data_IF_189226471542
#
_entry.id   IF_189226471542
#
_cell.length_a   1.000
_cell.length_b   1.000
_cell.length_c   1.000
_cell.angle_alpha   90.00
_cell.angle_beta   90.00
_cell.angle_gamma   90.00
#
_symmetry.space_group_name_H-M   'P 1'
#
loop_
_entity.id
_entity.type
_entity.pdbx_description
1 polymer ?
#
# COMPACT_ATOMS: atom_id res chain seq x y z
N UNK A 1 -44.45 33.57 -0.01
CA UNK A 1 -44.30 32.76 -1.33
C UNK A 1 -42.98 31.99 -0.52
N UNK A 2 -42.78 31.33 -0.26
CA UNK A 2 -41.76 30.25 0.84
C UNK A 2 -41.09 29.71 -0.37
N UNK A 3 -40.10 29.72 -1.01
CA UNK A 3 -39.13 28.90 -2.15
C UNK A 3 -38.91 27.93 -0.88
N UNK A 4 -39.24 26.50 -0.98
CA UNK A 4 -38.17 25.53 -0.41
C UNK A 4 -37.13 25.60 -1.41
N UNK A 5 -35.97 25.40 -1.10
CA UNK A 5 -35.17 24.87 -1.28
C UNK A 5 -34.61 23.75 -1.55
N UNK A 6 -34.95 22.61 -2.39
CA UNK A 6 -34.63 21.45 -2.76
C UNK A 6 -32.93 21.13 -2.41
N UNK A 7 -32.65 20.78 -1.69
CA UNK A 7 -31.49 20.53 -1.32
C UNK A 7 -31.06 18.94 -2.32
N UNK A 8 -29.98 19.37 -3.51
CA UNK A 8 -30.03 18.16 -4.26
C UNK A 8 -29.82 16.67 -3.74
N UNK A 9 -30.08 15.87 -3.44
CA UNK A 9 -29.83 14.39 -3.41
C UNK A 9 -28.50 14.28 -3.89
N UNK A 10 -27.63 13.98 -2.93
CA UNK A 10 -26.39 13.64 -3.03
C UNK A 10 -26.35 12.19 -4.09
N UNK A 11 -25.77 12.59 -5.30
CA UNK A 11 -25.98 11.03 -6.23
C UNK A 11 -25.09 9.58 -5.63
N UNK A 12 -24.06 10.11 -5.03
CA UNK A 12 -22.89 8.82 -4.57
C UNK A 12 -23.85 8.20 -3.37
N UNK A 13 -24.80 8.98 -2.17
CA UNK A 13 -25.60 7.96 -1.40
C UNK A 13 -26.52 7.12 -2.33
N UNK A 14 -27.09 7.53 -3.45
CA UNK A 14 -28.11 6.39 -4.21
C UNK A 14 -27.63 5.40 -4.45
N UNK A 15 -26.26 5.44 -4.82
CA UNK A 15 -25.77 4.38 -5.37
C UNK A 15 -24.72 3.36 -4.09
N UNK A 16 -24.75 3.64 -3.29
CA UNK A 16 -23.91 3.10 -2.35
C UNK A 16 -24.36 2.13 -2.13
N UNK A 17 -25.68 1.82 -1.94
CA UNK A 17 -26.56 0.40 -1.67
C UNK A 17 -26.37 -0.47 -2.46
N UNK A 18 -26.06 -0.20 -4.21
CA UNK A 18 -25.88 -0.93 -4.95
C UNK A 18 -24.31 -1.67 -5.06
N UNK A 19 -23.15 -0.44 -4.87
CA UNK A 19 -22.24 -0.96 -4.88
C UNK A 19 -22.18 -2.31 -3.26
N UNK A 20 -22.40 -1.87 -2.42
CA UNK A 20 -22.15 -2.59 -1.54
C UNK A 20 -23.04 -4.25 -1.75
N UNK A 21 -24.39 -3.92 -2.15
CA UNK A 21 -24.85 -5.09 -3.14
C UNK A 21 -23.86 -6.22 -4.40
N UNK A 22 -23.59 -5.28 -4.95
CA UNK A 22 -22.61 -5.67 -5.79
C UNK A 22 -21.45 -6.66 -5.05
N UNK A 23 -20.70 -5.72 -4.67
CA UNK A 23 -19.34 -6.24 -3.71
C UNK A 23 -19.77 -7.71 -3.14
N UNK A 24 -20.44 -7.97 -2.40
CA UNK A 24 -21.51 -8.66 -1.32
C UNK A 24 -21.47 -10.06 -2.54
N UNK A 25 -22.62 -9.97 -3.14
CA UNK A 25 -22.59 -10.87 -4.31
C UNK A 25 -21.74 -11.54 -4.83
N UNK A 26 -20.52 -10.41 -5.13
CA UNK A 26 -18.92 -11.37 -5.57
C UNK A 26 -17.99 -11.61 -4.44
N UNK A 27 -17.95 -11.03 -3.72
CA UNK A 27 -16.88 -12.12 -2.33
C UNK A 27 -17.59 -12.77 -1.63
N UNK A 28 -18.59 -12.70 -1.03
CA UNK A 28 -19.23 -13.75 0.07
C UNK A 28 -19.28 -15.03 -1.03
N UNK A 29 -19.45 -15.49 -1.70
CA UNK A 29 -19.58 -16.87 -2.63
C UNK A 29 -18.07 -17.46 -2.94
N UNK A 30 -17.18 -16.40 -2.88
CA UNK A 30 -15.32 -17.12 -3.03
C UNK A 30 -15.18 -16.73 -1.92
N UNK A 31 -15.60 -16.24 -0.72
CA UNK A 31 -15.22 -16.78 0.81
C UNK A 31 -15.96 -17.79 1.02
N UNK A 32 -17.00 -17.75 0.84
CA UNK A 32 -17.71 -19.44 1.56
C UNK A 32 -16.87 -20.80 0.98
N UNK A 33 -16.78 -20.37 -0.29
CA UNK A 33 -15.80 -21.56 -1.15
C UNK A 33 -14.32 -21.65 -0.67
N UNK A 34 -13.80 -21.09 -0.53
CA UNK A 34 -12.41 -20.92 0.33
C UNK A 34 -12.38 -21.79 1.72
N UNK A 35 -13.90 -21.21 2.84
CA UNK A 35 -13.62 -21.47 3.93
C UNK A 35 -14.42 -23.07 4.12
N UNK A 36 -15.10 -23.76 2.77
CA UNK A 36 -15.55 -24.50 2.43
C UNK A 36 -14.38 -25.59 2.31
N UNK A 37 -13.82 -25.40 1.83
CA UNK A 37 -12.18 -25.77 0.75
C UNK A 37 -11.47 -26.53 2.30
N UNK A 38 -10.82 -25.37 3.14
CA UNK A 38 -10.48 -25.21 4.70
C UNK A 38 -10.93 -26.20 5.36
N UNK A 39 -12.70 -26.15 5.98
CA UNK A 39 -13.18 -26.94 6.55
C UNK A 39 -13.03 -28.59 5.99
N UNK A 40 -13.44 -28.79 4.76
CA UNK A 40 -13.45 -30.00 4.08
C UNK A 40 -12.24 -30.92 4.37
N UNK A 41 -10.65 -30.17 3.66
CA UNK A 41 -9.40 -30.14 4.01
C UNK A 41 -9.00 -30.70 5.53
N UNK A 42 -9.12 -30.07 6.54
CA UNK A 42 -9.09 -30.30 7.94
C UNK A 42 -9.40 -30.73 8.82
N UNK A 43 -11.06 -30.22 9.07
CA UNK A 43 -11.83 -30.81 9.50
C UNK A 43 -11.99 -32.27 10.13
N UNK A 44 -12.10 -33.08 8.89
CA UNK A 44 -11.87 -34.48 9.71
C UNK A 44 -10.61 -35.43 9.37
N UNK A 45 -9.50 -34.65 9.29
CA UNK A 45 -7.97 -35.15 9.34
C UNK A 45 -7.90 -34.47 10.95
N UNK A 46 -8.44 -33.51 11.62
CA UNK A 46 -7.84 -32.80 13.02
C UNK A 46 -7.92 -33.86 13.87
N UNK A 47 -9.18 -35.55 13.41
CA UNK A 47 -9.30 -35.90 14.38
C UNK A 47 -9.91 -35.52 16.42
N UNK A 48 -10.07 -34.40 15.95
CA UNK A 48 -10.87 -34.33 17.47
C UNK A 48 -11.98 -34.26 17.49
N UNK A 49 -12.80 -35.40 17.21
CA UNK A 49 -14.49 -35.87 17.45
C UNK A 49 -15.05 -34.91 17.07
N UNK A 50 -16.27 -35.06 17.24
CA UNK A 50 -17.71 -33.77 16.76
C UNK A 50 -17.51 -32.40 17.85
N UNK A 51 -16.94 -32.91 19.06
CA UNK A 51 -16.78 -31.23 19.34
C UNK A 51 -15.88 -30.61 19.01
N UNK A 52 -14.55 -30.93 18.28
CA UNK A 52 -13.68 -30.15 17.68
C UNK A 52 -14.09 -29.56 15.85
N UNK A 53 -15.16 -30.36 15.33
CA UNK A 53 -15.61 -30.24 14.10
C UNK A 53 -16.71 -29.58 14.37
N UNK A 54 -17.21 -29.14 15.20
CA UNK A 54 -18.45 -28.35 15.72
C UNK A 54 -17.66 -26.92 15.36
N UNK A 55 -16.95 -26.73 17.06
CA UNK A 55 -15.75 -25.42 17.20
C UNK A 55 -15.23 -25.16 15.65
N UNK A 56 -14.73 -25.86 14.86
CA UNK A 56 -13.85 -25.60 13.56
C UNK A 56 -14.93 -24.94 12.53
N UNK A 57 -16.22 -25.50 12.09
CA UNK A 57 -17.60 -25.31 11.58
C UNK A 57 -17.71 -23.95 12.08
N UNK A 58 -17.97 -23.28 13.25
CA UNK A 58 -18.41 -22.29 14.06
C UNK A 58 -17.11 -21.24 13.82
N UNK A 59 -15.93 -21.42 13.93
CA UNK A 59 -15.07 -20.77 13.63
C UNK A 59 -14.52 -20.18 12.39
N UNK A 60 -14.99 -20.82 11.34
CA UNK A 60 -14.89 -20.80 9.50
C UNK A 60 -16.11 -19.62 9.40
N UNK A 61 -17.39 -19.87 9.25
CA UNK A 61 -18.68 -19.06 9.15
C UNK A 61 -18.51 -18.01 10.41
N UNK A 62 -17.60 -17.60 11.45
CA UNK A 62 -17.74 -16.15 11.67
C UNK A 62 -16.43 -16.17 11.36
N UNK A 63 -15.36 -16.82 10.79
CA UNK A 63 -14.02 -15.71 9.87
C UNK A 63 -14.89 -15.30 8.30
N UNK A 64 -15.73 -16.27 7.62
CA UNK A 64 -16.44 -15.91 6.66
C UNK A 64 -17.30 -14.39 6.82
N UNK A 65 -18.25 -13.85 7.89
CA UNK A 65 -18.96 -13.32 8.32
C UNK A 65 -17.89 -12.31 8.53
N UNK A 66 -16.77 -11.96 9.25
CA UNK A 66 -16.03 -11.31 9.96
C UNK A 66 -14.93 -10.16 8.73
N UNK A 67 -14.78 -11.40 7.84
CA UNK A 67 -13.71 -10.85 6.67
C UNK A 67 -14.11 -9.44 5.83
N UNK A 68 -15.93 -9.46 5.65
CA UNK A 68 -16.26 -8.52 4.42
C UNK A 68 -16.61 -7.27 5.38
N UNK A 69 -16.83 -7.23 6.86
CA UNK A 69 -17.22 -6.26 7.43
C UNK A 69 -16.44 -5.37 7.79
N UNK A 70 -14.92 -5.55 7.58
CA UNK A 70 -14.09 -4.46 7.54
C UNK A 70 -14.21 -3.53 7.10
N UNK A 71 -14.61 -4.05 5.43
CA UNK A 71 -15.07 -2.85 4.55
C UNK A 71 -16.50 -2.17 4.83
N UNK A 72 -16.91 -3.18 4.59
CA UNK A 72 -18.62 -2.28 5.24
C UNK A 72 -18.90 -1.38 6.40
N UNK A 73 -17.94 -1.59 7.45
CA UNK A 73 -18.01 -1.07 8.59
C UNK A 73 -17.93 0.28 8.18
N UNK A 74 -16.86 0.66 7.45
CA UNK A 74 -16.50 2.16 6.97
C UNK A 74 -17.80 3.28 6.15
N UNK A 75 -18.43 1.79 5.67
CA UNK A 75 -19.94 2.61 5.39
C UNK A 75 -21.20 2.84 6.19
N UNK A 76 -21.09 1.94 6.85
CA UNK A 76 -22.23 1.63 7.57
C UNK A 76 -21.91 2.36 8.86
N UNK A 77 -20.91 2.37 9.20
CA UNK A 77 -20.76 2.51 11.09
C UNK A 77 -20.59 4.13 11.25
N UNK A 78 -21.33 4.90 11.88
CA UNK A 78 -21.19 6.08 11.89
C UNK A 78 -20.09 6.69 13.17
N UNK A 79 -20.14 6.12 13.62
CA UNK A 79 -19.34 6.24 15.32
C UNK A 79 -17.81 5.45 15.00
N UNK A 80 -16.93 6.44 14.19
CA UNK A 80 -15.47 6.22 13.72
C UNK A 80 -14.69 5.30 14.90
N UNK A 81 -14.97 5.17 16.37
CA UNK A 81 -13.99 4.24 16.89
C UNK A 81 -14.61 2.67 17.11
N UNK A 82 -15.68 2.71 16.93
CA UNK A 82 -16.41 1.28 16.37
C UNK A 82 -16.20 0.80 15.01
N UNK A 83 -16.46 1.76 13.84
CA UNK A 83 -15.77 1.08 12.40
C UNK A 83 -14.62 0.80 12.58
N UNK A 84 -13.56 1.15 13.42
CA UNK A 84 -12.08 1.10 13.52
C UNK A 84 -11.68 0.12 14.60
N UNK A 85 -12.70 -0.43 15.55
CA UNK A 85 -12.56 -1.91 16.22
C UNK A 85 -12.97 -3.21 15.21
N UNK A 86 -14.26 -2.55 14.01
CA UNK A 86 -14.64 -3.94 13.34
C UNK A 86 -13.35 -4.35 12.30
N UNK A 87 -13.18 -2.88 11.71
CA UNK A 87 -11.46 -3.51 10.51
C UNK A 87 -10.33 -3.36 11.44
N UNK A 88 -10.67 -3.36 12.28
CA UNK A 88 -8.92 -4.19 13.24
C UNK A 88 -8.93 -6.02 13.35
N UNK A 89 -10.75 -5.76 13.62
CA UNK A 89 -10.85 -7.83 13.92
C UNK A 89 -11.01 -8.41 12.15
N UNK A 90 -11.51 -7.28 11.38
CA UNK A 90 -11.75 -8.15 9.94
C UNK A 90 -10.36 -8.30 9.15
N UNK A 91 -9.38 -7.49 9.61
CA UNK A 91 -8.07 -7.57 9.03
C UNK A 91 -6.95 -8.56 9.84
N UNK A 92 -7.38 -8.73 11.27
CA UNK A 92 -6.41 -9.88 11.85
C UNK A 92 -7.00 -11.03 10.84
N UNK A 93 -8.25 -11.37 11.42
CA UNK A 93 -8.93 -12.34 10.61
C UNK A 93 -8.59 -12.80 8.85
N UNK A 94 -8.18 -11.60 8.39
CA UNK A 94 -7.79 -11.68 7.06
C UNK A 94 -6.68 -12.60 7.21
N UNK A 95 -5.61 -11.77 8.09
CA UNK A 95 -4.07 -11.94 7.91
C UNK A 95 -3.83 -13.40 8.40
N UNK A 96 -4.93 -13.85 9.68
CA UNK A 96 -5.47 -15.47 10.00
C UNK A 96 -5.43 -16.60 8.89
N UNK A 97 -6.91 -16.10 8.34
CA UNK A 97 -7.38 -17.02 6.88
C UNK A 97 -6.61 -17.07 6.23
N UNK A 98 -5.73 -15.98 5.62
CA UNK A 98 -4.96 -16.10 4.79
C UNK A 98 -3.46 -17.43 4.72
N UNK A 99 -3.12 -17.58 6.13
CA UNK A 99 -2.36 -18.03 6.46
C UNK A 99 -2.41 -19.84 6.18
N UNK A 100 -4.18 -19.72 6.98
CA UNK A 100 -4.64 -21.39 7.01
C UNK A 100 -4.75 -21.36 5.52
N UNK A 101 -5.57 -20.73 4.78
CA UNK A 101 -5.73 -21.07 3.42
C UNK A 101 -4.48 -21.39 2.81
N UNK A 102 -3.34 -20.76 3.01
CA UNK A 102 -1.90 -21.01 2.40
C UNK A 102 -1.35 -22.11 2.61
N UNK A 103 -1.69 -22.72 3.72
CA UNK A 103 -0.85 -23.49 4.62
C UNK A 103 -1.12 -25.01 4.84
N UNK A 104 -2.93 -24.89 4.09
CA UNK A 104 -4.11 -26.26 3.89
C UNK A 104 -3.61 -26.34 2.38
N UNK A 105 -3.39 -25.45 1.39
CA UNK A 105 -2.93 -25.75 0.05
C UNK A 105 -1.34 -26.27 0.11
N UNK A 106 -0.67 -25.72 0.78
CA UNK A 106 1.03 -26.20 0.84
C UNK A 106 0.71 -27.55 0.99
N UNK A 107 -0.17 -28.15 2.61
CA UNK A 107 -0.56 -29.56 2.98
C UNK A 107 -0.44 -30.11 1.71
N UNK A 108 -1.84 -30.13 1.21
CA UNK A 108 -2.69 -30.92 0.18
C UNK A 108 -1.32 -31.17 -1.27
N UNK A 109 -0.63 -30.16 -1.25
CA UNK A 109 0.45 -30.65 -2.35
C UNK A 109 2.07 -31.56 -1.89
N UNK A 110 1.62 -31.43 -0.33
CA UNK A 110 2.68 -32.30 0.03
C UNK A 110 2.21 -33.75 0.16
N UNK A 111 1.11 -34.08 0.73
CA UNK A 111 0.46 -34.75 0.60
C UNK A 111 -0.03 -36.16 -0.61
N UNK A 112 0.17 -35.03 -1.67
CA UNK A 112 -0.01 -35.78 -2.53
C UNK A 112 1.37 -35.81 -3.61
N UNK A 113 2.27 -35.73 -2.88
CA UNK A 113 3.64 -35.74 -3.40
C UNK A 113 4.37 -36.90 -2.65
N UNK A 114 4.28 -37.00 -1.46
CA UNK A 114 4.91 -37.54 -0.46
C UNK A 114 3.69 -39.30 -0.37
N UNK A 115 2.41 -39.14 -0.20
CA UNK A 115 1.72 -40.08 -0.60
C UNK A 115 1.41 -41.10 1.05
N UNK A 116 2.18 -40.52 1.81
CA UNK A 116 1.91 -41.03 3.09
C UNK A 116 0.61 -40.76 4.04
N UNK A 117 -0.47 -42.07 3.73
CA UNK A 117 -1.35 -41.44 5.19
C UNK A 117 -1.41 -41.27 6.51
N UNK A 118 -0.01 -41.56 7.19
CA UNK A 118 0.22 -41.12 8.33
C UNK A 118 0.46 -39.41 8.72
N UNK A 119 0.69 -38.64 7.96
CA UNK A 119 0.83 -37.21 7.56
C UNK A 119 0.06 -36.41 7.53
N UNK A 120 -1.34 -37.31 7.41
CA UNK A 120 -2.61 -36.64 7.09
C UNK A 120 -2.86 -36.01 8.33
N UNK A 121 -2.93 -36.53 9.51
CA UNK A 121 -3.68 -36.36 10.67
C UNK A 121 -2.15 -35.53 11.13
N UNK A 122 -1.37 -35.46 11.19
CA UNK A 122 0.07 -34.46 11.55
C UNK A 122 -0.01 -33.15 11.03
N UNK A 123 0.07 -33.60 9.58
CA UNK A 123 -0.30 -31.83 8.89
C UNK A 123 -1.20 -30.92 9.53
N UNK A 124 -2.54 -31.92 9.49
CA UNK A 124 -3.63 -30.92 9.93
C UNK A 124 -3.28 -30.34 10.74
N UNK A 125 -2.55 -31.18 12.30
CA UNK A 125 -2.86 -30.17 13.50
C UNK A 125 -1.73 -29.22 13.29
N UNK A 126 -0.88 -28.94 12.81
CA UNK A 126 0.18 -28.09 12.18
C UNK A 126 -0.24 -27.37 11.81
N UNK A 127 -1.30 -27.20 11.19
CA UNK A 127 -1.75 -26.00 10.20
C UNK A 127 -1.95 -24.68 10.98
N UNK A 128 -2.77 -25.27 11.88
CA UNK A 128 -3.19 -23.76 12.72
C UNK A 128 -2.45 -23.18 13.13
N UNK A 129 -1.69 -24.00 14.16
CA UNK A 129 -0.36 -23.56 15.39
C UNK A 129 0.54 -22.92 14.22
N UNK A 130 0.97 -23.23 12.96
CA UNK A 130 1.83 -22.42 12.21
C UNK A 130 1.05 -21.63 11.65
N UNK A 131 0.24 -21.23 11.18
CA UNK A 131 -0.41 -20.22 10.62
C UNK A 131 -0.59 -19.22 12.35
N UNK A 132 -0.93 -19.62 12.88
CA UNK A 132 -1.08 -18.40 14.18
C UNK A 132 0.30 -17.94 14.44
N UNK A 133 1.79 -18.65 14.24
CA UNK A 133 2.85 -18.02 14.89
C UNK A 133 3.25 -17.48 13.76
N UNK A 134 3.18 -17.43 12.47
CA UNK A 134 3.64 -16.91 11.11
C UNK A 134 2.55 -15.55 10.83
N UNK A 135 1.09 -15.55 11.52
CA UNK A 135 0.47 -14.63 11.72
C UNK A 135 0.78 -13.57 12.98
N UNK A 136 1.06 -14.19 13.95
CA UNK A 136 2.19 -13.27 14.90
C UNK A 136 3.45 -12.66 14.85
N UNK A 137 3.90 -13.59 14.51
CA UNK A 137 5.24 -12.67 13.84
C UNK A 137 5.28 -11.33 12.54
N UNK A 138 4.54 -11.76 11.85
CA UNK A 138 3.75 -10.97 10.47
C UNK A 138 3.33 -9.63 11.36
N UNK A 139 2.48 -9.76 12.37
CA UNK A 139 1.99 -8.75 12.82
C UNK A 139 2.89 -7.72 13.82
N UNK A 140 4.00 -8.47 14.67
CA UNK A 140 4.59 -7.57 15.29
C UNK A 140 5.63 -6.76 14.50
N UNK A 141 5.93 -7.05 13.10
CA UNK A 141 7.08 -6.86 11.99
C UNK A 141 6.04 -6.06 11.35
N UNK A 142 4.97 -5.98 11.21
CA UNK A 142 4.14 -4.86 10.72
C UNK A 142 3.60 -3.61 11.79
N UNK A 143 3.82 -4.10 12.83
CA UNK A 143 3.47 -2.76 13.98
C UNK A 143 4.77 -2.34 14.92
N UNK A 144 6.08 -2.85 14.20
CA UNK A 144 7.17 -2.00 14.08
C UNK A 144 7.64 -1.10 13.28
N UNK A 145 7.96 0.08 14.06
CA UNK A 145 8.44 1.30 12.56
C UNK A 145 9.51 1.20 11.64
N UNK A 146 9.15 1.27 10.66
CA UNK A 146 10.13 0.38 9.10
C UNK A 146 11.63 0.99 9.41
N UNK A 147 11.83 0.15 8.79
CA UNK A 147 13.61 0.34 8.95
C UNK A 147 14.49 1.50 7.75
N UNK A 148 15.56 1.74 8.05
CA UNK A 148 15.70 2.90 7.18
C UNK A 148 16.84 1.72 6.36
N UNK A 149 16.25 2.02 5.05
CA UNK A 149 16.63 1.33 3.74
C UNK A 149 17.82 1.95 2.71
N UNK A 150 19.37 2.13 2.79
CA UNK A 150 20.20 3.05 1.93
C UNK A 150 20.29 2.47 0.73
N UNK A 151 20.31 3.23 -0.26
CA UNK A 151 20.49 2.80 -1.80
C UNK A 151 21.03 4.10 -2.69
N UNK A 152 21.93 3.87 -2.72
CA UNK A 152 23.03 4.33 -4.00
C UNK A 152 22.68 4.25 -5.26
N UNK A 153 21.93 5.06 -6.08
CA UNK A 153 21.65 5.71 -7.02
C UNK A 153 22.76 5.86 -8.07
N UNK A 154 23.51 5.21 -8.89
CA UNK A 154 24.39 5.45 -10.31
C UNK A 154 24.01 6.23 -11.29
N UNK A 155 24.11 7.59 -11.96
CA UNK A 155 23.60 8.55 -12.65
C UNK A 155 24.39 8.58 -13.26
N UNK A 156 24.27 8.90 -15.12
CA UNK A 156 25.09 9.39 -15.69
C UNK A 156 25.04 10.48 -15.56
N UNK A 157 26.28 10.95 -15.49
CA UNK A 157 26.23 12.60 -15.88
C UNK A 157 26.05 13.68 -14.83
N UNK A 158 25.95 12.82 -13.61
CA UNK A 158 25.32 13.73 -12.54
C UNK A 158 26.57 15.01 -12.05
N UNK A 159 26.32 15.74 -12.15
CA UNK A 159 26.60 17.10 -11.74
C UNK A 159 27.59 16.56 -10.29
N UNK A 160 28.74 17.09 -10.76
CA UNK A 160 29.26 17.00 -9.04
C UNK A 160 28.84 17.37 -7.50
N UNK A 161 28.08 18.69 -7.83
CA UNK A 161 27.34 19.22 -6.39
C UNK A 161 25.91 18.19 -5.99
N UNK A 162 25.64 17.10 -7.03
CA UNK A 162 24.35 16.11 -6.88
C UNK A 162 25.09 14.86 -6.38
N UNK A 163 26.29 15.00 -5.92
CA UNK A 163 27.09 13.70 -5.93
C UNK A 163 26.45 13.74 -4.58
N UNK A 164 26.23 12.78 -3.81
CA UNK A 164 25.67 12.06 -2.06
C UNK A 164 24.17 13.24 -2.07
N UNK A 165 23.61 13.99 -2.72
CA UNK A 165 21.87 14.69 -2.76
C UNK A 165 21.01 13.00 -2.14
N UNK A 166 20.44 13.93 -1.51
CA UNK A 166 19.69 12.55 -0.18
C UNK A 166 18.60 12.54 -0.65
N UNK A 167 17.80 11.75 -1.04
CA UNK A 167 16.10 11.68 -1.55
C UNK A 167 15.51 10.45 -0.29
N UNK A 168 15.16 11.19 0.85
CA UNK A 168 14.52 10.48 2.11
C UNK A 168 12.66 9.63 1.17
N UNK A 169 12.50 8.85 0.56
CA UNK A 169 11.51 7.71 -0.02
C UNK A 169 10.41 7.50 1.43
N UNK A 170 9.64 7.83 1.66
CA UNK A 170 8.10 7.16 2.23
C UNK A 170 7.08 6.50 1.05
N UNK A 171 6.56 5.58 1.36
CA UNK A 171 5.28 5.17 0.42
C UNK A 171 4.10 4.27 1.50
N UNK A 172 3.25 4.53 0.78
CA UNK A 172 1.92 2.97 0.63
C UNK A 172 1.73 3.23 2.88
N UNK A 173 2.28 4.18 3.36
CA UNK A 173 1.48 4.60 4.45
C UNK A 173 0.26 3.73 5.04
N UNK A 174 -0.96 4.12 4.34
CA UNK A 174 -2.26 3.65 4.53
C UNK A 174 -2.75 4.36 6.01
N UNK A 175 -2.97 5.55 6.20
CA UNK A 175 -3.07 6.15 7.44
C UNK A 175 -4.65 5.70 7.32
N UNK A 176 -5.00 5.13 8.14
CA UNK A 176 -6.76 4.84 8.66
C UNK A 176 -6.89 3.82 9.67
N UNK A 177 -8.23 2.86 9.49
CA UNK A 177 -8.40 1.87 10.65
C UNK A 177 -7.68 1.99 11.68
N UNK A 178 -6.35 1.60 11.03
CA UNK A 178 -5.41 0.34 11.78
C UNK A 178 -3.98 1.11 12.08
N UNK A 179 -3.53 1.95 11.76
CA UNK A 179 -2.54 3.14 11.06
C UNK A 179 -3.29 4.37 11.79
N UNK A 180 -2.32 4.91 12.80
CA UNK A 180 -3.17 6.48 13.05
C UNK A 180 -1.94 7.33 13.70
N UNK A 181 -2.35 8.35 13.47
CA UNK A 181 -1.68 9.43 13.87
C UNK A 181 -0.23 9.78 14.66
N UNK A 182 0.05 8.38 15.63
CA UNK A 182 1.14 8.21 16.59
C UNK A 182 2.02 7.67 15.96
N UNK A 183 1.40 6.69 15.26
CA UNK A 183 2.67 5.91 14.18
C UNK A 183 2.88 6.50 12.99
N UNK A 184 2.34 7.44 12.09
CA UNK A 184 2.73 8.67 11.39
C UNK A 184 3.96 9.32 12.02
N UNK A 185 3.27 10.25 13.10
CA UNK A 185 4.59 10.83 14.38
C UNK A 185 5.82 10.10 14.14
N UNK A 186 5.67 8.83 14.82
CA UNK A 186 7.06 7.91 14.40
C UNK A 186 7.53 7.88 13.30
N UNK A 187 7.03 7.98 11.96
CA UNK A 187 7.87 7.87 10.94
C UNK A 187 8.40 9.08 10.29
N UNK A 188 7.55 10.01 10.72
CA UNK A 188 8.32 11.55 10.79
C UNK A 188 9.37 11.90 11.27
N UNK A 189 9.54 11.54 13.02
CA UNK A 189 10.40 11.75 13.39
C UNK A 189 11.73 11.13 13.20
N UNK A 190 11.53 9.72 12.54
CA UNK A 190 12.89 9.34 11.85
C UNK A 190 12.96 9.68 10.47
N UNK A 191 12.08 10.09 10.30
CA UNK A 191 12.52 10.77 8.53
C UNK A 191 13.10 11.88 8.54
N UNK A 192 13.17 12.60 9.66
CA UNK A 192 13.69 14.11 10.07
C UNK A 192 14.91 13.68 10.67
N UNK A 193 15.30 12.40 11.39
CA UNK A 193 16.37 12.11 11.89
C UNK A 193 17.59 11.91 10.78
N UNK A 194 17.19 11.83 9.58
CA UNK A 194 18.12 11.11 8.69
C UNK A 194 18.82 12.62 7.88
N UNK A 195 17.82 14.16 8.08
CA UNK A 195 18.58 15.13 7.63
C UNK A 195 18.47 15.12 6.01
N UNK A 196 17.56 14.75 5.19
CA UNK A 196 17.65 14.77 3.73
C UNK A 196 17.70 15.79 3.02
N UNK A 197 18.41 16.21 1.59
CA UNK A 197 17.92 17.34 1.08
C UNK A 197 16.39 17.16 0.87
N UNK A 198 15.64 16.21 0.35
CA UNK A 198 14.63 15.82 -0.24
C UNK A 198 13.76 15.10 0.38
N UNK A 199 12.47 15.01 0.47
CA UNK A 199 11.47 14.15 0.87
C UNK A 199 10.52 13.57 -0.25
N UNK A 200 10.46 12.27 -0.83
CA UNK A 200 9.48 12.27 -1.59
C UNK A 200 8.53 11.06 -1.37
N UNK A 201 7.10 11.41 -1.45
CA UNK A 201 5.62 10.74 -1.34
C UNK A 201 5.41 9.97 -2.24
N UNK A 202 5.45 8.89 -2.16
CA UNK A 202 4.84 8.07 -3.53
C UNK A 202 3.64 7.47 -3.63
N UNK A 203 2.56 8.31 -3.00
CA UNK A 203 1.05 7.99 -2.98
C UNK A 203 1.10 7.04 -1.55
N UNK A 204 -0.41 6.76 -1.56
CA UNK A 204 -0.83 5.69 -1.05
C UNK A 204 -0.66 5.89 0.94
N UNK A 205 -1.04 7.28 1.17
CA UNK A 205 -1.20 7.91 2.18
C UNK A 205 -1.72 7.09 2.94
N UNK A 206 -3.32 7.51 2.53
CA UNK A 206 -4.42 7.50 3.17
C UNK A 206 -5.87 6.24 2.82
N UNK A 207 -6.47 5.53 3.71
CA UNK A 207 -7.26 5.08 3.39
C UNK A 207 -8.70 5.27 4.34
N UNK A 208 -8.95 7.05 3.77
CA UNK A 208 -10.42 7.49 4.44
C UNK A 208 -10.09 8.72 4.14
N UNK A 209 -11.15 9.06 4.58
CA UNK A 209 -11.50 10.88 3.87
C UNK A 209 -10.48 11.86 4.54
N UNK A 210 -10.22 13.19 4.31
CA UNK A 210 -9.93 14.20 5.12
C UNK A 210 -10.92 14.31 6.04
N UNK A 211 -12.41 14.22 6.03
CA UNK A 211 -12.78 14.24 7.55
C UNK A 211 -12.45 13.56 8.56
N UNK A 212 -12.44 12.20 7.89
CA UNK A 212 -11.75 11.21 9.01
C UNK A 212 -10.33 11.29 9.28
N UNK A 213 -9.38 11.26 8.82
CA UNK A 213 -8.07 11.42 8.79
C UNK A 213 -7.11 12.64 8.76
N UNK A 214 -7.76 13.69 9.07
CA UNK A 214 -7.38 14.84 8.86
C UNK A 214 -6.12 15.29 10.13
N UNK A 215 -6.73 14.81 11.43
CA UNK A 215 -6.05 14.66 12.45
C UNK A 215 -4.80 13.77 12.64
N UNK A 216 -5.25 12.82 12.03
CA UNK A 216 -4.10 11.95 11.99
C UNK A 216 -2.97 12.15 11.07
N UNK A 217 -3.19 12.75 10.10
CA UNK A 217 -2.43 13.02 8.83
C UNK A 217 -1.52 14.74 9.07
N UNK A 218 -2.31 15.54 10.27
CA UNK A 218 -1.65 16.61 10.54
C UNK A 218 -0.52 16.37 10.99
N UNK A 219 0.41 15.37 11.32
CA UNK A 219 1.98 15.62 11.48
C UNK A 219 2.67 15.35 10.24
N UNK A 220 2.50 14.98 9.13
CA UNK A 220 3.11 15.63 7.83
C UNK A 220 3.61 16.80 7.45
N UNK A 221 2.84 18.06 8.09
CA UNK A 221 3.56 19.53 8.16
C UNK A 221 4.63 19.61 9.01
N UNK A 222 5.00 18.27 10.06
CA UNK A 222 6.13 18.12 10.28
C UNK A 222 8.07 17.76 9.87
N UNK A 223 7.86 17.29 8.44
CA UNK A 223 8.35 16.90 7.96
C UNK A 223 9.22 17.58 7.50
N UNK A 224 10.67 17.78 7.36
CA UNK A 224 12.05 18.84 7.49
C UNK A 224 12.63 17.91 6.43
N UNK A 225 13.15 18.75 4.88
CA UNK A 225 14.30 18.60 4.30
C UNK A 225 14.40 19.82 3.27
N UNK A 226 15.90 20.09 3.01
CA UNK A 226 16.39 21.42 2.56
C UNK A 226 15.57 21.96 1.12
N UNK A 227 14.81 21.38 0.48
CA UNK A 227 14.07 21.32 -0.35
C UNK A 227 12.97 20.86 -0.30
N UNK A 228 12.28 20.67 1.05
CA UNK A 228 10.53 19.73 1.19
C UNK A 228 10.46 18.87 0.99
N UNK A 229 9.47 18.26 0.69
CA UNK A 229 8.56 17.56 0.69
C UNK A 229 7.34 17.27 -0.35
N UNK A 230 8.00 16.44 -1.44
CA UNK A 230 6.83 16.22 -3.10
C UNK A 230 6.56 15.30 -2.96
N UNK A 231 4.89 15.23 -2.45
CA UNK A 231 3.93 14.03 -2.80
C UNK A 231 3.52 14.06 -4.77
N UNK A 232 2.96 12.82 -4.59
CA UNK A 232 1.92 12.26 -5.42
C UNK A 232 0.89 11.35 -5.31
N UNK A 233 -0.05 10.93 -5.75
CA UNK A 233 -1.26 10.37 -5.67
C UNK A 233 -0.94 8.56 -5.95
N UNK A 234 -1.21 7.74 -5.15
CA UNK A 234 -1.54 6.70 -5.07
C UNK A 234 -3.18 6.38 -5.52
N UNK A 235 -3.27 4.92 -5.57
CA UNK A 235 -4.60 4.79 -6.17
C UNK A 235 -5.61 4.90 -4.81
N UNK A 236 -5.00 4.92 -3.73
CA UNK A 236 -6.14 4.70 -2.09
C UNK A 236 -6.56 6.59 -2.27
N UNK A 237 -5.88 7.08 -2.93
CA UNK A 237 -6.34 8.84 -2.63
C UNK A 237 -7.08 8.91 -3.53
N UNK A 238 -7.49 8.22 -4.58
CA UNK A 238 -8.73 8.22 -4.98
C UNK A 238 -9.69 7.64 -4.67
N UNK A 239 -9.60 6.20 -4.08
CA UNK A 239 -10.91 5.87 -3.36
C UNK A 239 -11.33 6.99 -2.04
N UNK A 240 -10.41 7.67 -1.65
CA UNK A 240 -10.70 8.25 -0.41
C UNK A 240 -11.10 9.31 -0.66
N UNK A 241 -10.92 10.61 -2.09
CA UNK A 241 -11.20 11.76 -2.44
C UNK A 241 -10.02 12.59 -2.78
N UNK A 242 -9.20 12.06 -4.06
CA UNK A 242 -8.15 12.79 -4.44
C UNK A 242 -7.88 13.95 -4.34
N UNK A 243 -8.89 14.95 -4.37
CA UNK A 243 -8.66 16.60 -4.52
C UNK A 243 -8.89 16.91 -3.61
N UNK A 244 -9.81 16.13 -2.38
CA UNK A 244 -9.28 17.05 -1.37
C UNK A 244 -7.99 16.82 -0.36
N UNK A 245 -7.69 15.21 -1.07
CA UNK A 245 -6.81 15.20 -0.28
C UNK A 245 -5.62 15.63 -0.87
N UNK A 246 -5.05 15.98 -1.58
CA UNK A 246 -4.23 17.00 -2.59
C UNK A 246 -4.29 18.41 -2.14
N UNK A 247 -5.68 19.04 -1.76
CA UNK A 247 -5.74 20.39 -1.49
C UNK A 247 -4.91 20.20 0.34
N UNK A 248 -5.46 19.18 1.08
CA UNK A 248 -4.68 18.99 2.67
C UNK A 248 -3.68 18.93 2.48
N UNK A 249 -2.89 18.00 1.62
CA UNK A 249 -1.24 17.97 1.80
C UNK A 249 -0.87 19.58 1.04
N UNK A 250 -1.42 20.03 0.43
CA UNK A 250 -0.93 21.32 0.15
C UNK A 250 -0.93 22.34 1.09
N UNK A 251 -2.23 22.21 1.96
CA UNK A 251 -2.43 23.05 3.16
C UNK A 251 -1.31 22.77 4.61
N UNK A 252 -1.18 21.19 4.74
CA UNK A 252 0.42 20.80 5.00
C UNK A 252 1.29 21.13 4.86
N UNK A 253 1.81 22.20 3.45
CA UNK A 253 3.45 22.53 2.79
C UNK A 253 3.88 21.42 2.13
N UNK A 254 3.34 20.22 1.83
CA UNK A 254 3.51 19.72 0.75
C UNK A 254 3.72 19.91 -0.39
N UNK A 255 4.52 19.66 -1.58
CA UNK A 255 4.46 20.16 -2.91
C UNK A 255 3.62 18.67 -3.83
N UNK A 256 2.34 19.29 -4.18
CA UNK A 256 1.78 17.99 -5.00
C UNK A 256 1.94 18.42 -6.24
N UNK A 257 2.33 17.17 -6.92
CA UNK A 257 2.99 17.09 -8.37
C UNK A 257 2.15 16.05 -9.22
N UNK A 258 0.60 16.45 -10.14
CA UNK A 258 -0.01 15.91 -10.98
C UNK A 258 0.48 16.41 -12.00
N UNK A 259 0.92 15.41 -12.82
CA UNK A 259 1.57 15.67 -14.25
C UNK A 259 2.34 16.65 -14.28
N UNK A 260 3.23 16.78 -13.90
CA UNK A 260 3.87 18.54 -13.08
C UNK A 260 5.35 18.14 -12.76
N UNK A 261 5.88 19.09 -12.77
CA UNK A 261 7.50 19.43 -12.21
C UNK A 261 7.71 19.97 -11.34
N UNK A 262 8.80 20.33 -10.42
CA UNK A 262 9.47 21.49 -9.99
C UNK A 262 10.90 21.36 -10.38
N UNK A 263 11.54 22.29 -10.48
CA UNK A 263 13.57 22.56 -10.94
C UNK A 263 13.85 22.77 -9.10
N UNK A 264 14.71 21.85 -8.69
CA UNK A 264 15.57 22.21 -7.30
C UNK A 264 16.82 22.39 -7.55
N UNK A 265 16.95 23.23 -7.17
CA UNK A 265 18.79 23.99 -6.97
C UNK A 265 19.04 23.63 -6.04
N UNK A 266 20.31 22.84 -5.91
CA UNK A 266 21.30 22.54 -5.13
C UNK A 266 22.71 23.09 -5.38
N UNK A 267 23.44 23.56 -4.65
CA UNK A 267 24.92 23.93 -4.31
C UNK A 267 25.01 24.34 -5.67
N UNK A 268 24.73 25.65 -6.49
CA UNK A 268 24.58 25.89 -8.01
C UNK A 268 24.32 24.79 -9.10
N UNK A 269 23.94 23.62 -8.85
CA UNK A 269 23.41 22.51 -9.94
C UNK A 269 22.09 22.15 -9.82
N UNK A 270 21.15 21.86 -10.98
CA UNK A 270 19.91 21.80 -10.80
C UNK A 270 19.50 20.26 -11.34
N UNK A 271 17.77 19.76 -10.72
CA UNK A 271 17.50 18.73 -11.30
C UNK A 271 16.45 18.89 -10.95
N UNK A 272 15.29 18.18 -11.99
CA UNK A 272 13.96 17.99 -12.05
C UNK A 272 13.50 16.83 -11.45
N UNK A 273 12.37 17.29 -10.20
CA UNK A 273 11.70 16.04 -9.74
C UNK A 273 10.48 16.66 -10.01
N UNK A 274 9.49 15.38 -10.95
CA UNK A 274 8.81 15.06 -11.55
C UNK A 274 7.66 14.84 -10.87
N UNK A 275 5.93 14.69 -10.88
CA UNK A 275 5.46 13.84 -10.12
C UNK A 275 4.06 13.42 -11.44
N UNK A 276 3.52 12.26 -11.47
CA UNK A 276 2.28 11.80 -12.04
C UNK A 276 1.62 11.56 -11.18
N UNK A 277 -0.06 11.39 -11.68
CA UNK A 277 -0.73 11.42 -10.83
C UNK A 277 -1.00 9.64 -10.94
N UNK A 278 -1.66 8.84 -10.00
CA UNK A 278 -1.88 7.03 -9.94
C UNK A 278 -2.10 6.60 -11.51
N UNK A 279 -1.58 5.61 -11.79
CA UNK A 279 -1.42 5.07 -12.90
C UNK A 279 -2.85 4.81 -13.52
N UNK A 280 -3.93 4.30 -12.52
CA UNK A 280 -5.17 4.21 -12.27
C UNK A 280 -6.41 5.30 -12.65
N UNK A 281 -5.67 6.55 -12.20
CA UNK A 281 -6.58 7.55 -12.13
C UNK A 281 -7.42 7.84 -13.00
N UNK A 282 -7.26 8.17 -14.60
CA UNK A 282 -8.15 8.14 -15.53
C UNK A 282 -9.50 7.00 -15.53
N UNK A 283 -9.61 5.94 -14.71
CA UNK A 283 -10.42 5.51 -14.10
C UNK A 283 -11.52 5.96 -13.33
N UNK A 284 -11.54 7.00 -12.47
CA UNK A 284 -12.20 8.05 -11.83
C UNK A 284 -12.42 9.25 -12.86
N UNK A 285 -11.38 10.40 -13.22
CA UNK A 285 -11.17 11.01 -13.66
C UNK A 285 -10.39 10.92 -15.01
N UNK A 286 -10.99 10.75 -16.40
CA UNK A 286 -9.97 10.95 -18.05
C UNK A 286 -8.94 12.16 -17.74
N UNK A 287 -9.67 13.20 -17.17
CA UNK A 287 -8.69 14.17 -17.07
C UNK A 287 -7.60 14.12 -16.43
N UNK A 288 -7.32 13.50 -14.96
CA UNK A 288 -6.02 13.02 -15.06
C UNK A 288 -5.42 11.81 -15.01
N UNK A 289 -5.50 11.43 -16.01
CA UNK A 289 -4.81 10.25 -16.78
C UNK A 289 -3.07 10.43 -16.51
N UNK A 290 -2.52 9.69 -16.05
CA UNK A 290 -0.81 9.74 -15.40
C UNK A 290 0.26 9.83 -16.87
N UNK A 291 0.56 11.29 -17.23
CA UNK A 291 1.21 11.06 -18.53
C UNK A 291 2.99 11.99 -17.98
N UNK A 292 3.91 10.95 -17.81
CA UNK A 292 5.17 11.53 -17.83
C UNK A 292 5.98 12.65 -18.87
N UNK A 293 4.92 12.54 -20.11
CA UNK A 293 5.54 13.57 -21.04
C UNK A 293 5.17 14.67 -20.85
N UNK A 294 3.57 15.17 -20.03
CA UNK A 294 3.72 16.39 -19.62
C UNK A 294 4.00 16.67 -18.84
N UNK A 295 4.29 15.54 -17.78
CA UNK A 295 4.81 16.45 -16.22
C UNK A 295 6.41 16.95 -16.82
N UNK A 296 6.89 16.47 -17.61
CA UNK A 296 8.52 16.92 -18.14
C UNK A 296 8.03 18.61 -18.94
N UNK A 297 6.97 19.03 -19.56
CA UNK A 297 6.51 20.26 -20.38
C UNK A 297 7.32 21.45 -19.45
N UNK A 298 7.95 22.20 -20.83
CA UNK A 298 8.73 23.52 -20.03
C UNK A 298 9.90 23.11 -19.21
N UNK A 299 10.06 21.61 -19.01
CA UNK A 299 11.65 21.26 -17.89
C UNK A 299 12.43 21.78 -18.44
N UNK A 300 14.02 21.98 -17.94
CA UNK A 300 15.36 22.25 -18.70
C UNK A 300 15.84 20.82 -18.91
N UNK A 301 16.43 21.14 -20.39
CA UNK A 301 17.16 20.51 -21.22
C UNK A 301 18.55 19.88 -19.88
N UNK A 302 19.22 18.28 -20.49
CA UNK A 302 20.29 18.10 -19.74
C UNK A 302 20.56 18.37 -18.29
N UNK A 303 19.70 18.02 -17.60
CA UNK A 303 19.97 17.79 -16.06
C UNK A 303 19.10 16.89 -15.76
N UNK A 304 19.71 16.09 -14.66
CA UNK A 304 19.37 15.20 -13.88
C UNK A 304 17.46 15.15 -13.81
N UNK A 305 16.79 14.04 -14.12
CA UNK A 305 15.19 14.28 -14.21
C UNK A 305 14.82 12.86 -13.26
N UNK A 306 14.07 13.52 -12.16
CA UNK A 306 13.44 12.06 -11.34
C UNK A 306 11.96 12.18 -11.27
N UNK A 307 11.50 10.69 -11.22
CA UNK A 307 9.74 10.97 -11.37
C UNK A 307 9.46 10.48 -9.74
N UNK A 308 8.37 10.76 -9.54
CA UNK A 308 7.73 9.96 -8.91
C UNK A 308 6.51 9.89 -9.24
N UNK A 309 6.29 8.43 -9.62
CA UNK A 309 4.86 7.49 -9.77
C UNK A 309 4.71 6.81 -9.00
N UNK A 310 3.40 6.33 -8.31
CA UNK A 310 3.22 5.64 -7.16
C UNK A 310 3.05 3.71 -7.88
N UNK A 311 3.13 3.66 -9.05
CA UNK A 311 2.90 2.26 -9.58
C UNK A 311 4.13 1.83 -10.46
N UNK A 312 4.59 1.05 -10.09
CA UNK A 312 5.99 0.89 -11.04
C UNK A 312 5.86 0.36 -12.55
N UNK A 313 4.67 -0.25 -12.83
CA UNK A 313 4.33 0.08 -14.59
C UNK A 313 4.51 1.39 -15.38
N UNK A 314 4.32 2.53 -14.64
CA UNK A 314 4.79 3.81 -14.90
C UNK A 314 5.76 3.81 -15.66
N UNK A 315 6.62 2.66 -15.91
CA UNK A 315 8.22 3.03 -16.05
C UNK A 315 8.49 3.02 -17.27
N UNK A 316 8.41 1.77 -18.09
CA UNK A 316 7.91 2.05 -19.53
C UNK A 316 7.87 3.71 -20.34
N UNK A 317 6.39 4.40 -19.90
CA UNK A 317 6.33 5.65 -20.49
C UNK A 317 7.73 6.37 -19.47
N UNK A 318 7.76 6.61 -18.18
CA UNK A 318 9.14 7.11 -17.89
C UNK A 318 9.88 6.80 -19.18
N UNK A 319 11.03 5.56 -18.94
CA UNK A 319 11.75 5.52 -20.17
C UNK A 319 11.73 6.53 -21.08
N UNK A 320 10.67 6.01 -21.99
CA UNK A 320 9.95 7.01 -23.03
C UNK A 320 10.12 8.55 -23.13
N UNK A 321 9.88 8.99 -21.70
CA UNK A 321 9.72 10.57 -21.93
C UNK A 321 11.68 11.13 -21.55
N UNK A 322 12.20 9.88 -20.49
CA UNK A 322 13.48 10.45 -20.68
C UNK A 322 14.27 10.77 -19.19
N UNK A 323 13.31 9.88 -18.39
CA UNK A 323 13.34 10.00 -17.41
C UNK A 323 14.84 9.32 -16.62
N UNK A 324 15.43 9.81 -15.89
CA UNK A 324 16.89 8.77 -15.39
C UNK A 324 16.96 8.03 -13.97
N UNK A 325 15.66 8.59 -13.30
CA UNK A 325 15.27 7.38 -11.96
C UNK A 325 13.60 7.54 -11.62
N UNK A 326 13.15 7.13 -11.59
CA UNK A 326 11.55 6.48 -11.21
C UNK A 326 11.61 6.26 -9.35
N UNK A 327 11.04 6.85 -8.70
CA UNK A 327 10.74 6.43 -7.22
C UNK A 327 9.07 5.83 -7.63
N UNK A 328 8.73 4.65 -6.78
CA UNK A 328 7.54 4.22 -6.66
C UNK A 328 7.25 3.21 -5.54
N UNK A 329 6.03 2.91 -4.95
CA UNK A 329 5.80 1.99 -4.12
C UNK A 329 4.87 1.18 -4.40
N UNK A 330 3.43 1.14 -4.47
CA UNK A 330 2.55 0.19 -4.29
C UNK A 330 2.40 -1.66 -3.86
N UNK A 331 3.37 -1.71 -4.39
CA UNK A 331 3.72 -3.63 -4.76
C UNK A 331 3.88 -4.26 -3.10
N UNK A 332 4.08 -2.91 -1.94
CA UNK A 332 4.61 -3.59 -0.45
C UNK A 332 5.79 -4.73 -0.76
N UNK A 333 6.06 -4.93 -1.84
CA UNK A 333 7.14 -6.20 -1.94
C UNK A 333 6.53 -7.70 -1.91
N UNK A 334 5.15 -7.45 -2.23
CA UNK A 334 3.61 -8.18 -1.85
C UNK A 334 3.65 -8.75 -0.39
N UNK A 335 3.55 -7.98 0.74
CA UNK A 335 3.87 -7.33 2.04
C UNK A 335 4.18 -8.69 2.92
N UNK A 336 3.45 -10.34 2.10
CA UNK A 336 3.60 -10.94 3.07
C UNK A 336 3.71 -12.47 2.11
N UNK A 337 4.27 -13.39 2.37
CA UNK A 337 4.35 -14.70 1.83
C UNK A 337 3.20 -15.86 1.80
N UNK A 338 2.58 -15.89 0.09
CA UNK A 338 3.30 -16.12 -0.94
C UNK A 338 2.99 -14.99 -1.81
N UNK A 339 2.32 -14.22 -1.33
CA UNK A 339 1.27 -12.49 -1.96
C UNK A 339 2.47 -12.54 -3.21
N UNK A 340 3.64 -12.09 -2.38
CA UNK A 340 5.01 -11.44 -3.20
C UNK A 340 5.02 -12.34 -4.44
N UNK A 341 4.84 -13.68 -4.73
CA UNK A 341 5.10 -14.48 -6.13
C UNK A 341 4.08 -13.89 -7.00
N UNK A 342 3.00 -13.44 -6.55
CA UNK A 342 2.09 -12.98 -7.56
C UNK A 342 1.98 -11.14 -8.08
N UNK A 343 2.39 -10.43 -7.50
CA UNK A 343 3.31 -8.81 -7.58
C UNK A 343 3.71 -8.77 -9.02
N UNK A 344 4.28 -9.63 -9.35
CA UNK A 344 4.89 -10.12 -11.02
C UNK A 344 3.43 -10.08 -12.13
N UNK A 345 2.49 -10.89 -11.66
CA UNK A 345 1.35 -10.63 -12.31
C UNK A 345 0.47 -9.28 -13.14
N UNK A 346 0.86 -8.38 -12.14
CA UNK A 346 0.55 -7.27 -12.07
C UNK A 346 1.24 -5.83 -12.20
N UNK A 347 2.36 -6.14 -11.60
CA UNK A 347 3.54 -4.68 -11.91
C UNK A 347 5.10 -5.49 -12.48
N UNK A 348 5.42 -4.57 -13.43
CA UNK A 348 6.96 -5.57 -13.72
C UNK A 348 7.90 -5.28 -12.70
N UNK A 349 7.77 -4.63 -11.52
CA UNK A 349 8.65 -4.77 -10.47
C UNK A 349 8.36 -4.80 -9.33
N UNK A 350 8.77 -5.63 -8.21
CA UNK A 350 8.40 -6.13 -6.59
C UNK A 350 8.73 -4.98 -5.64
N UNK A 351 10.30 -5.02 -5.80
CA UNK A 351 10.49 -4.23 -5.32
C UNK A 351 12.06 -3.70 -5.13
N UNK A 352 12.78 -2.72 -4.77
CA UNK A 352 14.42 -2.56 -4.68
C UNK A 352 14.33 -1.67 -6.10
N UNK A 353 15.92 -1.63 -6.45
CA UNK A 353 16.27 -1.28 -7.08
C UNK A 353 16.38 -1.94 -9.03
N UNK A 354 15.69 -1.28 -9.88
CA UNK A 354 15.88 -1.99 -11.37
C UNK A 354 16.36 -1.37 -12.13
N UNK A 355 16.88 -1.79 -13.27
CA UNK A 355 16.71 -0.98 -14.82
C UNK A 355 16.01 -1.12 -15.90
N UNK A 356 15.67 -0.17 -16.36
CA UNK A 356 14.57 -0.34 -17.69
C UNK A 356 15.30 0.18 -18.82
N UNK A 357 16.23 0.16 -19.51
CA UNK A 357 16.89 0.37 -20.73
C UNK A 357 17.93 2.15 -19.70
N UNK A 358 17.82 3.03 -20.01
CA UNK A 358 18.35 3.92 -18.99
C UNK A 358 17.86 4.51 -17.75
N UNK A 359 16.35 4.65 -17.52
CA UNK A 359 15.70 4.35 -16.26
C UNK A 359 16.07 3.62 -15.27
N UNK A 360 17.13 3.85 -13.99
CA UNK A 360 16.58 3.58 -12.94
C UNK A 360 15.46 3.29 -12.47
N UNK A 361 14.71 2.50 -11.71
CA UNK A 361 13.30 2.65 -11.13
C UNK A 361 13.82 1.70 -9.60
N UNK A 362 13.28 2.41 -8.80
CA UNK A 362 13.44 1.91 -7.09
C UNK A 362 11.70 1.92 -6.83
N UNK A 363 11.76 0.51 -6.80
CA UNK A 363 10.35 0.36 -6.10
C UNK A 363 10.24 0.04 -4.26
N UNK A 364 9.69 0.96 -3.99
CA UNK A 364 9.57 0.64 -2.14
C UNK A 364 8.89 -0.01 -1.77
N UNK A 365 9.26 -1.25 -0.65
CA UNK A 365 7.71 -2.44 -0.26
C UNK A 365 6.98 -1.44 1.01
N UNK A 366 7.07 -0.11 0.84
CA UNK A 366 6.13 0.77 1.60
C UNK A 366 6.52 0.56 2.87
N UNK A 367 6.26 1.81 3.86
CA UNK A 367 6.51 2.79 5.22
C UNK A 367 5.54 1.77 6.10
N UNK A 368 4.31 1.56 5.65
CA UNK A 368 3.29 1.25 6.52
C UNK A 368 2.59 -0.17 6.01
N UNK A 369 1.47 -0.75 6.09
CA UNK A 369 0.78 -1.80 5.70
C UNK A 369 -0.52 -1.39 5.05
N UNK A 370 -1.02 -2.54 4.26
CA UNK A 370 -2.73 -2.17 3.81
C UNK A 370 -3.38 -3.14 4.36
N UNK A 371 -4.80 -3.44 4.37
CA UNK A 371 -5.63 -4.54 5.01
C UNK A 371 -5.16 -5.33 6.42
N UNK A 372 -4.53 -6.15 6.16
CA UNK A 372 -3.76 -7.12 7.57
C UNK A 372 -2.40 -6.63 7.98
N UNK A 373 -2.82 -6.20 9.31
CA UNK A 373 -1.55 -6.07 10.02
C UNK A 373 -0.99 -7.06 10.18
N UNK A 374 0.14 -7.56 8.61
CA UNK A 374 1.06 -8.35 8.61
C UNK A 374 1.97 -8.14 7.69
N UNK A 375 3.04 -8.42 8.00
CA UNK A 375 4.82 -8.32 7.15
C UNK A 375 5.21 -9.79 7.26
N UNK A 376 5.29 -10.22 6.76
CA UNK A 376 6.38 -11.97 6.51
C UNK A 376 6.82 -11.73 5.20
N UNK A 377 8.18 -11.88 5.17
CA UNK A 377 9.34 -11.90 4.05
C UNK A 377 8.90 -10.80 3.23
N UNK A 378 8.79 -9.34 3.61
CA UNK A 378 8.75 -7.73 3.39
C UNK A 378 8.73 -7.09 4.44
N UNK A 379 9.58 -6.75 4.54
CA UNK A 379 9.47 -5.56 5.78
C UNK A 379 9.29 -4.32 5.53
N UNK A 380 8.58 -3.71 6.34
CA UNK A 380 8.23 -1.90 6.04
C UNK A 380 9.71 -1.12 5.70
N UNK A 381 9.87 -0.35 4.71
CA UNK A 381 11.15 0.67 4.58
C UNK A 381 10.96 1.72 4.69
N UNK A 382 11.60 2.36 5.29
CA UNK A 382 11.93 4.12 4.94
C UNK A 382 13.55 4.15 4.25
N UNK A 383 13.06 4.69 2.79
CA UNK A 383 14.49 4.35 2.08
C UNK A 383 15.14 5.83 2.02
N UNK A 384 16.57 5.80 2.24
CA UNK A 384 17.21 7.10 1.88
C UNK A 384 18.49 6.28 0.48
N UNK A 385 17.63 7.08 0.01
CA UNK A 385 18.49 7.34 -1.88
C UNK A 385 19.37 7.84 -1.67
N UNK A 386 20.59 7.78 -2.02
CA UNK A 386 21.74 8.81 -2.57
C UNK A 386 22.04 9.14 -4.14
N UNK A 387 22.31 9.85 -4.54
CA UNK A 387 22.81 9.89 -6.18
C UNK A 387 24.27 10.03 -5.63
N UNK A 388 24.85 9.09 -6.78
CA UNK A 388 26.03 8.92 -6.86
C UNK A 388 26.04 8.72 -9.18
N UNK A 389 27.81 9.15 -8.99
CA UNK A 389 28.00 8.95 -10.49
C UNK A 389 28.10 7.39 -10.68
N UNK A 390 27.69 7.33 -12.15
CA UNK A 390 27.48 5.81 -12.49
C UNK A 390 29.16 5.51 -13.07
#
# INVERSE_FOLDING_TARGET
MSQTHVVPENPVAAELPKRIRGFALRVLPILAVLHLYIGWRLLPALAYGTGGIIIGVTLLCLSTLLLPMGILARFVVTRQPLADRISWVSALTMGLFSSVLVLTLVRDVLLLVVGSPSLTVVTAQLVVPIALLVTLIGFINARRLARVVTVDIPLLGLPAALVGFSIVQISDIHVGPTIKGNYLRAIVNRVNSLNPDLIAITGDVVDGSVQQLGADTAHLADLKARHGTYIVTGNHEYYSGATEWMAEFRRLGLYGLLNEHAVIEHDGARLVMAGVTDYSAHMFDPAQRSDPTAALLGSPQGIPRILLAHQPRSAEAAAAAGFDLQLSGHTHGGQFWPWNLFVRMQQPFTAGLHRLDQLWVYTSRGTGYWGPPKRFGAHSEITLLRLSQA
#
